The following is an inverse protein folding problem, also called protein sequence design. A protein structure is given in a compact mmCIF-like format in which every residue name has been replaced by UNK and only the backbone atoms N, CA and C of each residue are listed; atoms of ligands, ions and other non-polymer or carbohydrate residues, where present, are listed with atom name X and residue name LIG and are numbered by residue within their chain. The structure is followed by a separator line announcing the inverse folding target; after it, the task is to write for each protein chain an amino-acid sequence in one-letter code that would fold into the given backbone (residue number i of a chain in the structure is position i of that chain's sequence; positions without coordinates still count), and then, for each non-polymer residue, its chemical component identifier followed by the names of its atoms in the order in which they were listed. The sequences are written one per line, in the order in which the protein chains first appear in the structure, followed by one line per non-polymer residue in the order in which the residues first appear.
data_IF_350187916599
#
_entry.id   IF_350187916599
#
_cell.length_a   1.000
_cell.length_b   1.000
_cell.length_c   1.000
_cell.angle_alpha   90.00
_cell.angle_beta   90.00
_cell.angle_gamma   90.00
#
_symmetry.space_group_name_H-M   'P 1'
#
loop_
_entity.id
_entity.type
_entity.pdbx_description
1 polymer ?
#
# COMPACT_ATOMS: atom_id res chain seq x y z
N UNK A 1 -14.90 20.66 -0.81
CA UNK A 1 -14.73 19.37 -1.28
C UNK A 1 -13.82 18.80 -0.03
N UNK A 2 -14.60 17.84 0.04
CA UNK A 2 -14.54 16.97 1.19
C UNK A 2 -13.09 16.10 1.58
N UNK A 3 -11.75 17.01 2.27
CA UNK A 3 -10.64 16.53 2.16
C UNK A 3 -10.79 15.08 2.98
N UNK A 4 -11.85 15.14 4.22
CA UNK A 4 -11.81 13.92 4.17
C UNK A 4 -11.91 12.85 3.76
N UNK A 5 -12.81 12.85 2.47
CA UNK A 5 -13.28 11.62 1.54
C UNK A 5 -12.42 11.13 0.95
N UNK A 6 -11.57 11.90 0.36
CA UNK A 6 -10.41 11.72 -0.48
C UNK A 6 -9.04 10.85 0.99
N UNK A 7 -9.48 11.71 1.77
CA UNK A 7 -8.02 10.97 2.62
C UNK A 7 -8.34 9.53 2.67
N UNK A 8 -9.71 9.17 2.85
CA UNK A 8 -10.38 7.84 3.55
C UNK A 8 -10.19 6.90 2.59
N UNK A 9 -10.09 7.78 1.22
CA UNK A 9 -10.12 6.67 -0.15
C UNK A 9 -8.74 6.24 -0.02
N UNK A 10 -7.95 7.12 0.12
CA UNK A 10 -6.25 6.61 0.25
C UNK A 10 -5.72 5.61 1.29
N UNK A 11 -6.72 5.99 2.28
CA UNK A 11 -6.38 4.71 3.49
C UNK A 11 -7.04 2.86 2.77
N UNK A 12 -8.29 3.32 2.49
CA UNK A 12 -8.71 2.57 1.82
C UNK A 12 -7.58 1.31 0.58
N UNK A 13 -7.00 2.39 0.05
CA UNK A 13 -5.93 1.53 -1.36
C UNK A 13 -4.79 1.39 0.04
N UNK A 14 -4.29 1.92 0.55
CA UNK A 14 -3.11 1.62 1.64
C UNK A 14 -3.56 0.59 1.78
N UNK A 15 -4.37 -0.14 2.68
CA UNK A 15 -4.98 -1.41 3.37
C UNK A 15 -4.81 -2.42 2.45
N UNK A 16 -5.89 -1.94 1.42
CA UNK A 16 -5.87 -2.79 0.10
C UNK A 16 -4.71 -3.26 -0.56
N UNK A 17 -4.00 -2.80 -0.74
CA UNK A 17 -2.26 -2.90 -0.73
C UNK A 17 -1.68 -3.48 0.10
N UNK A 18 -1.61 -3.28 1.63
CA UNK A 18 -0.76 -4.18 2.68
C UNK A 18 -1.32 -5.41 2.53
N UNK A 19 -2.29 -5.43 2.39
CA UNK A 19 -3.31 -7.30 2.50
C UNK A 19 -2.50 -7.84 1.37
N UNK A 20 -2.58 -7.41 0.23
CA UNK A 20 -1.52 -7.71 -0.84
C UNK A 20 -0.57 -8.69 -0.86
N UNK A 21 -0.01 -7.37 -0.04
CA UNK A 21 1.73 -7.80 0.07
C UNK A 21 1.70 -8.76 0.91
N UNK A 22 0.89 -8.27 2.25
CA UNK A 22 0.94 -9.65 2.90
C UNK A 22 0.48 -11.33 2.48
N UNK A 23 -0.31 -11.33 1.44
CA UNK A 23 -0.95 -12.70 1.12
C UNK A 23 -0.10 -13.07 0.39
N UNK A 24 0.70 -11.73 -0.47
CA UNK A 24 2.15 -12.18 -1.34
C UNK A 24 2.89 -12.89 -0.97
N UNK A 25 3.65 -12.15 0.02
CA UNK A 25 4.51 -12.87 1.35
C UNK A 25 3.83 -14.37 1.66
N UNK A 26 2.79 -14.54 2.33
CA UNK A 26 2.34 -15.55 2.76
C UNK A 26 2.35 -16.72 1.37
N UNK A 27 1.81 -16.52 0.62
CA UNK A 27 1.96 -17.03 -0.79
C UNK A 27 3.23 -17.71 -1.41
N UNK A 28 4.25 -16.69 -1.41
CA UNK A 28 5.53 -17.25 -1.77
C UNK A 28 6.45 -16.94 -0.61
N UNK A 29 6.19 -17.54 0.75
CA UNK A 29 7.17 -18.21 1.77
C UNK A 29 7.81 -17.12 2.38
N UNK A 30 7.40 -16.08 2.64
CA UNK A 30 8.12 -14.80 2.98
C UNK A 30 9.34 -14.43 2.04
N UNK A 31 9.46 -15.04 0.86
CA UNK A 31 10.32 -14.09 -0.32
C UNK A 31 10.37 -13.10 -0.61
N UNK A 32 11.12 -12.21 1.02
CA UNK A 32 11.13 -10.52 -0.03
C UNK A 32 11.71 -10.13 -1.12
N UNK A 33 12.87 -10.66 -1.28
CA UNK A 33 13.33 -10.48 -2.90
C UNK A 33 12.47 -10.29 -3.94
N UNK A 34 10.84 -11.30 -3.80
CA UNK A 34 10.33 -11.06 -5.37
C UNK A 34 10.49 -9.91 -5.76
N UNK A 35 10.77 -9.84 -7.30
CA UNK A 35 10.23 -8.53 -7.70
C UNK A 35 9.14 -7.58 -7.65
N UNK A 36 7.81 -8.78 -7.37
CA UNK A 36 6.20 -7.95 -7.05
C UNK A 36 6.22 -7.72 -5.50
N UNK A 37 6.41 -8.20 -4.94
CA UNK A 37 6.76 -7.62 -3.37
C UNK A 37 7.36 -6.29 -3.16
N UNK A 38 8.55 -6.31 -3.64
CA UNK A 38 9.26 -5.11 -3.94
C UNK A 38 8.23 -3.98 -4.73
N UNK A 39 8.14 -3.74 -5.35
CA UNK A 39 7.09 -3.29 -5.99
C UNK A 39 5.93 -2.85 -5.50
N UNK A 40 4.72 -3.75 -4.55
CA UNK A 40 3.76 -3.29 -3.97
C UNK A 40 4.36 -2.69 -2.81
N UNK A 41 5.80 -3.15 -2.33
CA UNK A 41 5.78 -2.05 -1.26
C UNK A 41 6.03 -0.40 -1.61
N UNK A 42 6.92 -0.56 -2.93
CA UNK A 42 7.17 0.94 -3.49
C UNK A 42 5.92 1.35 -3.81
N UNK A 43 4.42 1.06 -4.26
CA UNK A 43 3.29 1.50 -4.68
C UNK A 43 2.79 1.83 -3.01
N UNK A 44 2.66 1.22 -2.10
CA UNK A 44 2.65 1.00 -0.69
C UNK A 44 3.42 2.85 -0.31
N UNK A 45 4.42 2.88 0.00
CA UNK A 45 5.19 3.75 0.16
C UNK A 45 4.97 4.96 -0.64
N UNK A 46 4.55 5.18 -2.07
CA UNK A 46 4.29 6.35 -2.73
C UNK A 46 2.83 6.34 -1.76
N UNK A 47 1.89 5.65 -1.86
CA UNK A 47 0.55 6.29 -1.16
C UNK A 47 0.23 6.38 0.07
N UNK A 48 1.28 6.01 0.88
CA UNK A 48 1.65 6.82 2.20
C UNK A 48 2.31 8.08 2.07
N UNK A 49 3.31 8.03 0.79
CA UNK A 49 3.41 9.19 1.11
C UNK A 49 2.40 10.81 0.73
N UNK A 50 1.66 10.30 -0.10
CA UNK A 50 0.33 10.92 -0.81
C UNK A 50 -0.27 11.21 0.49
N UNK A 51 -0.40 10.09 1.41
CA UNK A 51 -1.66 10.80 2.40
C UNK A 51 -0.99 11.62 3.45
N UNK A 52 0.47 11.18 3.41
CA UNK A 52 1.11 12.04 4.62
C UNK A 52 1.02 13.82 3.65
N UNK A 53 1.77 13.61 2.10
CA UNK A 53 1.37 15.12 2.17
C UNK A 53 -0.14 15.84 2.19
N UNK A 54 -0.47 15.17 2.02
CA UNK A 54 -2.18 15.53 2.14
C UNK A 54 -2.77 15.98 3.67
N UNK A 55 -1.95 15.51 4.62
CA UNK A 55 -2.38 15.71 5.97
C UNK A 55 -1.90 16.93 6.53
#
# INVERSE_FOLDING_TARGET
MDKRGEAMSLLRKIENVRLKLYDLINEKGYDLSDEEIVRLSQVLDKLLCQYYNKK
#
